data_IF_471513285950
#
_entry.id   IF_471513285950
#
_cell.length_a   1.000
_cell.length_b   1.000
_cell.length_c   1.000
_cell.angle_alpha   90.00
_cell.angle_beta   90.00
_cell.angle_gamma   90.00
#
_symmetry.space_group_name_H-M   'P 1'
#
loop_
_entity.id
_entity.type
_entity.pdbx_description
1 polymer ?
#
# COMPACT_ATOMS: atom_id res chain seq x y z
N UNK A 1 -1.95 -25.70 20.61
CA UNK A 1 -1.24 -25.24 20.02
C UNK A 1 -1.55 -24.64 18.58
N UNK A 2 -2.74 -25.28 18.26
CA UNK A 2 -3.06 -24.70 16.73
C UNK A 2 -3.54 -23.39 16.90
N UNK A 3 -4.71 -22.78 17.98
CA UNK A 3 -4.78 -21.66 18.30
C UNK A 3 -3.81 -20.46 18.82
N UNK A 4 -2.80 -20.89 18.49
CA UNK A 4 -1.52 -20.30 19.18
C UNK A 4 -1.23 -19.81 17.52
N UNK A 5 -0.66 -20.91 16.67
CA UNK A 5 -0.26 -20.50 15.18
C UNK A 5 -1.34 -19.61 14.76
N UNK A 6 -3.07 -19.86 15.00
CA UNK A 6 -3.51 -19.11 14.38
C UNK A 6 -3.76 -17.51 14.62
N UNK A 7 -3.17 -17.31 15.58
CA UNK A 7 -2.70 -15.83 16.40
C UNK A 7 -1.59 -15.40 15.66
N UNK A 8 -0.75 -16.00 14.59
CA UNK A 8 0.85 -15.68 14.40
C UNK A 8 0.45 -14.69 13.31
N UNK A 9 1.56 -13.28 13.46
CA UNK A 9 1.45 -12.25 12.50
C UNK A 9 2.14 -12.72 10.92
N UNK A 10 1.14 -13.31 10.25
CA UNK A 10 1.74 -14.48 8.92
C UNK A 10 2.51 -13.37 7.83
N UNK A 11 1.58 -12.06 7.89
CA UNK A 11 2.76 -10.90 6.85
C UNK A 11 3.74 -11.04 7.19
N UNK A 12 4.54 -10.28 8.01
CA UNK A 12 6.03 -10.31 8.36
C UNK A 12 6.81 -11.71 8.68
N UNK A 13 5.71 -13.12 8.99
CA UNK A 13 6.46 -14.26 8.73
C UNK A 13 6.91 -14.71 7.51
N UNK A 14 6.09 -14.43 6.25
CA UNK A 14 6.02 -14.83 5.49
C UNK A 14 7.29 -13.53 4.62
N UNK A 15 7.22 -12.73 4.94
CA UNK A 15 8.12 -12.01 4.58
C UNK A 15 9.39 -12.10 5.24
N UNK A 16 9.88 -12.76 6.33
CA UNK A 16 10.91 -13.02 6.95
C UNK A 16 11.54 -14.20 6.41
N UNK A 17 10.38 -15.08 5.85
CA UNK A 17 10.83 -16.82 5.47
C UNK A 17 11.61 -16.88 4.30
N UNK A 18 10.92 -15.76 3.09
CA UNK A 18 10.77 -15.31 1.88
C UNK A 18 12.39 -14.73 1.69
N UNK A 19 13.00 -13.81 2.78
CA UNK A 19 14.39 -13.35 3.05
C UNK A 19 15.23 -14.17 3.07
N UNK A 20 14.84 -15.11 4.29
CA UNK A 20 15.68 -15.94 4.68
C UNK A 20 16.24 -17.51 4.20
N UNK A 21 14.84 -17.90 3.23
CA UNK A 21 15.43 -18.95 1.94
C UNK A 21 15.91 -18.50 0.65
N UNK A 22 15.56 -17.03 0.53
CA UNK A 22 16.35 -16.74 -1.02
C UNK A 22 17.68 -16.42 -0.54
N UNK A 23 18.31 -15.77 0.75
CA UNK A 23 19.48 -15.63 1.65
C UNK A 23 20.10 -16.99 1.29
N UNK A 24 19.37 -18.09 1.73
CA UNK A 24 20.40 -19.44 1.87
C UNK A 24 20.67 -19.48 0.50
N UNK A 25 19.75 -19.67 -0.25
CA UNK A 25 19.51 -20.22 -1.39
C UNK A 25 20.71 -19.38 -2.58
N UNK A 26 21.10 -18.37 -2.07
CA UNK A 26 22.03 -17.73 -2.92
C UNK A 26 23.16 -17.53 -2.46
N UNK A 27 23.22 -18.40 -0.77
CA UNK A 27 24.51 -19.03 -0.29
C UNK A 27 25.14 -19.74 -0.71
N UNK A 28 24.31 -20.61 -0.41
CA UNK A 28 24.57 -22.11 -0.74
C UNK A 28 24.61 -22.33 -2.63
N UNK A 29 23.87 -21.57 -3.49
CA UNK A 29 24.42 -21.76 -4.86
C UNK A 29 25.63 -21.35 -5.03
N UNK A 30 25.76 -19.74 -4.05
CA UNK A 30 27.54 -19.61 -4.84
C UNK A 30 28.70 -19.61 -4.14
N UNK A 31 28.28 -20.79 -3.25
CA UNK A 31 29.32 -21.69 -2.55
C UNK A 31 29.95 -22.62 -3.50
N UNK A 32 28.09 -23.52 -3.62
CA UNK A 32 28.59 -24.37 -4.85
C UNK A 32 29.63 -24.29 -6.55
N UNK A 33 29.10 -23.30 -6.70
CA UNK A 33 29.87 -22.51 -8.03
C UNK A 33 31.35 -22.08 -7.70
N UNK A 34 31.60 -21.72 -6.08
CA UNK A 34 33.15 -21.62 -6.29
C UNK A 34 33.98 -22.90 -5.62
N UNK A 35 33.52 -24.09 -5.75
CA UNK A 35 33.76 -25.34 -5.74
C UNK A 35 34.18 -25.95 -6.70
N UNK A 36 33.16 -25.91 -7.49
CA UNK A 36 33.27 -25.97 -8.87
C UNK A 36 34.55 -25.27 -9.86
N UNK A 37 34.83 -23.64 -9.68
CA UNK A 37 35.80 -23.70 -9.86
C UNK A 37 37.13 -24.06 -9.67
N UNK A 38 37.44 -24.75 -8.22
CA UNK A 38 38.78 -24.99 -7.59
C UNK A 38 38.69 -26.33 -8.55
N UNK A 39 38.07 -27.04 -8.63
CA UNK A 39 37.83 -28.59 -9.44
C UNK A 39 37.56 -28.53 -10.87
N UNK A 40 37.71 -27.21 -11.43
CA UNK A 40 37.69 -27.21 -12.95
C UNK A 40 39.11 -26.48 -13.48
N UNK A 41 40.41 -26.97 -14.54
CA UNK A 41 41.12 -26.51 -15.04
C UNK A 41 41.12 -25.23 -15.94
N UNK A 42 39.46 -25.08 -16.23
CA UNK A 42 38.97 -24.08 -16.84
C UNK A 42 38.16 -22.40 -16.67
N UNK A 43 37.98 -21.59 -17.03
CA UNK A 43 37.42 -21.07 -16.84
C UNK A 43 35.85 -21.00 -16.68
N UNK A 44 34.75 -20.82 -15.86
CA UNK A 44 33.40 -20.92 -16.19
C UNK A 44 32.63 -19.87 -16.68
N UNK A 45 31.57 -20.22 -17.05
CA UNK A 45 30.99 -19.86 -18.48
C UNK A 45 30.25 -18.51 -17.52
N UNK A 46 29.68 -18.52 -16.52
CA UNK A 46 29.14 -17.12 -15.31
C UNK A 46 30.10 -17.58 -14.18
N UNK A 47 30.00 -16.04 -13.50
CA UNK A 47 30.72 -15.53 -12.48
C UNK A 47 30.09 -16.39 -11.16
N UNK A 48 30.10 -17.11 -9.84
CA UNK A 48 29.68 -17.13 -9.00
C UNK A 48 28.51 -16.56 -8.21
N UNK A 49 28.82 -15.64 -8.14
CA UNK A 49 27.14 -15.08 -7.85
C UNK A 49 26.06 -15.25 -8.81
N UNK A 50 26.01 -15.74 -10.14
CA UNK A 50 25.17 -15.74 -11.12
C UNK A 50 24.46 -17.09 -10.83
N UNK A 51 25.41 -17.68 -10.11
CA UNK A 51 24.70 -19.32 -10.34
C UNK A 51 24.13 -18.97 -8.37
N UNK A 52 24.11 -18.49 -7.58
CA UNK A 52 23.60 -17.83 -6.41
C UNK A 52 22.24 -17.19 -6.63
N UNK A 53 22.48 -16.11 -7.80
CA UNK A 53 21.36 -15.25 -8.18
C UNK A 53 20.36 -16.54 -8.64
N UNK A 54 20.65 -17.49 -9.72
CA UNK A 54 19.35 -18.77 -9.90
C UNK A 54 19.06 -19.34 -9.17
N UNK A 55 19.62 -20.02 -8.25
CA UNK A 55 19.48 -20.80 -7.25
C UNK A 55 18.60 -20.16 -6.18
N UNK A 56 18.58 -18.52 -5.81
CA UNK A 56 17.70 -17.76 -5.28
C UNK A 56 16.39 -18.13 -5.84
N UNK A 57 16.36 -17.43 -7.18
CA UNK A 57 14.92 -17.14 -7.92
C UNK A 57 14.32 -18.50 -7.95
N UNK A 58 14.84 -19.58 -8.39
CA UNK A 58 14.42 -20.95 -8.04
C UNK A 58 13.33 -21.39 -7.04
N UNK A 59 13.96 -20.66 -6.61
CA UNK A 59 13.51 -20.85 -4.98
C UNK A 59 12.79 -20.04 -4.36
N UNK A 60 13.01 -19.04 -4.42
CA UNK A 60 12.42 -17.69 -3.88
C UNK A 60 10.83 -17.57 -5.20
N UNK A 61 10.77 -17.58 -6.23
CA UNK A 61 9.38 -17.60 -7.40
C UNK A 61 8.69 -18.76 -6.55
N UNK A 62 8.45 -19.98 -6.30
CA UNK A 62 7.99 -20.73 -5.84
C UNK A 62 7.12 -20.45 -4.44
N UNK A 63 7.91 -20.43 -3.67
CA UNK A 63 7.50 -19.46 -2.54
C UNK A 63 6.80 -18.53 -1.75
N UNK A 64 7.10 -17.07 -2.88
CA UNK A 64 6.24 -15.88 -3.20
C UNK A 64 5.10 -16.40 -4.05
N UNK A 65 4.98 -17.33 -5.12
CA UNK A 65 3.17 -17.94 -5.27
C UNK A 65 2.47 -18.54 -4.20
N UNK A 66 3.09 -18.58 -3.10
CA UNK A 66 2.44 -19.45 -2.45
C UNK A 66 1.97 -18.49 -1.12
N UNK A 67 3.06 -17.83 -0.71
CA UNK A 67 3.07 -16.61 -0.02
C UNK A 67 1.54 -15.84 -0.71
N UNK A 68 1.87 -15.67 -1.95
CA UNK A 68 0.39 -14.55 -2.35
C UNK A 68 -1.19 -15.53 -2.78
N UNK A 69 -0.22 -17.22 -2.45
CA UNK A 69 -2.11 -17.47 -3.06
C UNK A 69 -2.78 -17.78 -1.47
N UNK A 70 -1.59 -17.46 -0.23
CA UNK A 70 -2.36 -17.30 1.27
C UNK A 70 -3.22 -16.11 1.22
N UNK A 71 -2.17 -14.94 0.49
CA UNK A 71 -2.65 -13.64 1.16
C UNK A 71 -4.00 -13.68 0.55
N UNK A 72 -4.27 -13.99 -0.81
CA UNK A 72 -5.57 -14.28 -1.65
C UNK A 72 -6.60 -15.22 -0.64
N UNK A 73 -6.00 -16.55 -0.48
CA UNK A 73 -7.23 -17.75 -0.54
C UNK A 73 -7.59 -18.44 1.10
N UNK A 74 -6.02 -17.51 2.20
CA UNK A 74 -6.35 -18.34 3.13
C UNK A 74 -7.76 -17.96 4.15
N UNK A 75 -8.00 -16.59 4.24
CA UNK A 75 -9.13 -16.08 5.05
C UNK A 75 -10.86 -16.73 4.30
N UNK A 76 -10.94 -16.62 2.85
CA UNK A 76 -12.56 -17.05 2.28
C UNK A 76 -11.78 -19.17 2.80
N UNK A 77 -10.50 -19.40 2.66
CA UNK A 77 -10.84 -20.85 2.82
C UNK A 77 -10.80 -21.07 4.38
N UNK A 78 -10.59 -20.42 5.19
CA UNK A 78 -10.89 -20.41 6.46
C UNK A 78 -12.80 -20.22 6.83
N UNK A 79 -13.13 -19.38 6.18
CA UNK A 79 -14.60 -18.82 6.65
C UNK A 79 -15.49 -19.95 6.00
N UNK A 80 -15.00 -20.13 4.77
CA UNK A 80 -16.11 -20.96 3.75
C UNK A 80 -16.45 -22.69 4.81
N UNK A 81 -14.73 -23.05 5.48
CA UNK A 81 -15.22 -23.89 6.07
C UNK A 81 -15.91 -23.72 7.54
N UNK A 82 -15.77 -22.51 8.48
CA UNK A 82 -16.39 -22.14 9.76
C UNK A 82 -17.68 -22.53 9.60
N UNK A 83 -18.05 -21.58 8.15
CA UNK A 83 -19.71 -21.52 8.17
C UNK A 83 -20.26 -22.67 7.71
N UNK A 84 -19.77 -24.34 7.38
CA UNK A 84 -20.09 -25.40 7.08
C UNK A 84 -20.73 -25.89 8.31
N UNK A 85 -19.41 -25.34 9.00
CA UNK A 85 -19.75 -26.03 11.09
C UNK A 85 -20.29 -25.46 11.81
N UNK A 86 -20.98 -24.27 11.39
CA UNK A 86 -22.16 -23.41 12.29
C UNK A 86 -22.66 -24.29 12.47
N UNK A 87 -23.36 -24.13 14.13
CA UNK A 87 -25.08 -24.93 14.36
C UNK A 87 -26.40 -24.14 13.65
N UNK A 88 -27.09 -24.70 13.49
CA UNK A 88 -28.55 -24.49 12.81
C UNK A 88 -29.22 -22.82 13.49
N UNK A 89 -29.17 -22.85 14.16
CA UNK A 89 -29.40 -21.57 14.72
C UNK A 89 -28.95 -20.15 14.01
N UNK A 90 -27.77 -20.63 13.85
CA UNK A 90 -27.00 -19.43 12.49
C UNK A 90 -28.19 -19.76 11.12
N UNK A 91 -28.59 -20.22 11.09
CA UNK A 91 -29.62 -20.06 9.71
C UNK A 91 -30.70 -19.23 9.15
N UNK A 92 -30.98 -19.15 10.70
CA UNK A 92 -32.21 -17.67 11.29
C UNK A 92 -31.64 -15.98 10.50
N UNK A 93 -29.77 -16.32 10.71
CA UNK A 93 -29.95 -14.69 10.18
C UNK A 93 -29.77 -14.69 8.72
N UNK A 94 -29.86 -13.25 8.37
CA UNK A 94 -29.75 -12.91 6.63
C UNK A 94 -28.48 -13.34 6.42
N UNK A 95 -27.77 -13.27 5.08
CA UNK A 95 -26.17 -13.55 4.81
C UNK A 95 -25.77 -12.21 5.20
N UNK A 96 -26.18 -10.46 5.56
CA UNK A 96 -25.53 -9.74 6.10
C UNK A 96 -25.47 -9.86 7.70
N UNK A 97 -26.13 -10.04 8.03
CA UNK A 97 -25.90 -10.55 9.23
C UNK A 97 -24.86 -11.28 9.64
N UNK A 98 -25.16 -12.24 8.87
CA UNK A 98 -24.00 -13.39 9.53
C UNK A 98 -22.52 -12.79 8.65
N UNK A 99 -22.35 -12.51 7.87
CA UNK A 99 -21.30 -11.62 7.08
C UNK A 99 -20.66 -10.82 8.80
N UNK A 100 -21.13 -10.02 8.91
CA UNK A 100 -21.07 -8.94 9.91
C UNK A 100 -20.67 -9.76 11.67
N UNK A 101 -21.12 -11.26 11.95
CA UNK A 101 -20.33 -11.83 12.83
C UNK A 101 -19.40 -12.53 12.88
N UNK A 102 -19.16 -12.79 11.57
CA UNK A 102 -17.95 -13.89 10.73
C UNK A 102 -17.05 -12.71 11.11
N UNK A 103 -16.84 -11.63 10.70
CA UNK A 103 -16.01 -10.00 10.82
C UNK A 103 -15.95 -10.16 11.95
N UNK A 104 -17.03 -9.84 13.06
CA UNK A 104 -16.61 -10.06 14.65
C UNK A 104 -15.68 -10.91 15.54
N UNK A 105 -16.02 -12.13 14.77
CA UNK A 105 -15.24 -12.83 15.23
C UNK A 105 -13.56 -13.04 14.61
N UNK A 106 -13.41 -12.83 13.48
CA UNK A 106 -12.39 -12.21 13.07
C UNK A 106 -11.12 -11.45 13.58
N UNK A 107 -11.95 -10.24 14.14
CA UNK A 107 -11.98 -9.11 14.23
C UNK A 107 -11.22 -9.77 16.34
N UNK A 108 -12.21 -10.35 16.64
CA UNK A 108 -11.74 -11.02 17.79
C UNK A 108 -10.80 -11.88 17.95
N UNK A 109 -11.01 -12.47 16.57
CA UNK A 109 -9.53 -13.69 17.06
C UNK A 109 -8.20 -12.83 16.55
N UNK A 110 -8.03 -11.71 15.93
CA UNK A 110 -6.81 -10.91 15.79
C UNK A 110 -6.25 -10.01 17.35
N UNK A 111 -7.60 -9.36 18.27
CA UNK A 111 -7.36 -8.61 19.49
C UNK A 111 -7.66 -9.75 20.66
N UNK A 112 -6.50 -9.73 21.24
CA UNK A 112 -6.76 -10.79 23.22
C UNK A 112 -7.99 -10.51 23.65
N UNK A 113 -9.09 -9.60 22.84
CA UNK A 113 -10.16 -9.22 23.28
C UNK A 113 -11.63 -9.75 23.15
N UNK A 114 -10.96 -10.89 23.97
CA UNK A 114 -12.17 -11.87 24.03
C UNK A 114 -12.55 -11.43 25.57
N UNK A 115 -12.27 -10.65 26.58
CA UNK A 115 -12.97 -10.50 27.92
C UNK A 115 -14.00 -10.25 27.86
N UNK A 116 -15.37 -10.76 27.88
CA UNK A 116 -16.79 -10.27 28.19
C UNK A 116 -17.82 -11.02 27.03
N UNK A 117 -16.95 -11.96 26.09
CA UNK A 117 -18.39 -12.39 25.10
C UNK A 117 -18.80 -13.87 25.21
N UNK A 118 -20.20 -13.87 25.47
CA UNK A 118 -21.44 -15.17 25.62
C UNK A 118 -20.08 -16.53 24.90
N UNK A 119 -20.62 -17.82 25.64
CA UNK A 119 -20.22 -18.40 25.57
C UNK A 119 -19.60 -19.59 24.31
N UNK A 120 -20.89 -19.28 23.26
CA UNK A 120 -21.11 -19.13 21.38
C UNK A 120 -19.96 -18.66 20.79
N UNK A 121 -19.83 -17.36 21.35
CA UNK A 121 -19.47 -16.53 20.49
C UNK A 121 -17.59 -16.97 20.80
N UNK A 122 -17.37 -17.03 22.10
CA UNK A 122 -15.79 -17.56 22.47
C UNK A 122 -15.71 -19.04 21.28
N UNK A 123 -16.47 -19.78 21.99
CA UNK A 123 -16.35 -21.22 20.71
C UNK A 123 -15.87 -20.93 19.46
N UNK A 124 -16.74 -20.02 18.92
CA UNK A 124 -16.88 -20.12 17.38
C UNK A 124 -15.43 -19.16 17.16
N UNK A 125 -15.04 -18.65 18.10
CA UNK A 125 -13.80 -18.07 18.03
C UNK A 125 -12.65 -18.59 18.28
N UNK A 126 -12.63 -19.77 19.50
CA UNK A 126 -12.00 -20.69 19.19
C UNK A 126 -10.96 -21.49 18.38
N UNK A 127 -12.96 -22.47 17.32
CA UNK A 127 -12.88 -22.65 16.34
C UNK A 127 -12.26 -21.88 14.76
N UNK A 128 -12.76 -20.84 14.81
CA UNK A 128 -11.83 -20.16 14.32
C UNK A 128 -10.27 -19.93 13.88
N UNK A 129 -10.29 -20.20 15.54
CA UNK A 129 -8.28 -19.60 15.47
C UNK A 129 -7.74 -20.99 15.20
N UNK A 130 -8.42 -22.26 15.52
CA UNK A 130 -7.90 -23.42 15.55
C UNK A 130 -7.83 -24.26 13.71
N UNK A 131 -9.07 -23.45 12.90
CA UNK A 131 -8.45 -24.18 11.49
C UNK A 131 -8.01 -22.80 11.00
N UNK A 132 -7.49 -21.70 11.09
CA UNK A 132 -6.63 -20.68 10.85
C UNK A 132 -5.26 -20.91 11.60
N UNK A 133 -5.22 -21.54 12.31
CA UNK A 133 -3.95 -22.13 12.42
C UNK A 133 -3.49 -23.32 11.94
N UNK A 134 -4.42 -24.19 11.96
CA UNK A 134 -4.15 -25.24 10.54
C UNK A 134 -3.62 -24.81 8.73
N UNK A 135 -4.10 -23.57 8.46
CA UNK A 135 -3.87 -22.86 7.84
C UNK A 135 -2.65 -22.53 7.35
N UNK A 136 -2.25 -22.25 8.60
CA UNK A 136 -1.03 -21.24 8.85
C UNK A 136 -0.32 -22.18 8.74
N UNK A 137 -0.22 -23.47 9.38
CA UNK A 137 0.66 -24.28 9.56
C UNK A 137 1.50 -25.04 7.95
N UNK A 138 0.20 -25.35 7.70
CA UNK A 138 0.24 -26.01 6.19
C UNK A 138 1.15 -24.79 5.01
N UNK A 139 0.65 -23.74 5.03
CA UNK A 139 1.65 -22.90 4.76
C UNK A 139 2.95 -22.85 4.75
N UNK A 140 3.08 -22.76 6.34
CA UNK A 140 4.65 -22.40 6.53
C UNK A 140 5.30 -24.11 6.53
N UNK A 141 4.44 -25.35 6.38
CA UNK A 141 5.76 -26.43 5.62
C UNK A 141 5.37 -26.62 4.49
N UNK A 142 4.70 -25.99 3.69
CA UNK A 142 4.38 -25.99 2.01
C UNK A 142 5.81 -25.35 1.61
N UNK A 143 5.97 -24.27 2.37
CA UNK A 143 6.60 -22.99 1.81
C UNK A 143 8.21 -23.47 2.26
N UNK A 144 8.48 -24.40 3.65
CA UNK A 144 9.91 -24.93 3.97
C UNK A 144 10.39 -25.98 2.84
N UNK A 145 9.15 -26.90 2.33
CA UNK A 145 9.34 -28.24 1.30
C UNK A 145 9.63 -27.31 0.25
N UNK A 146 8.90 -26.85 -0.28
CA UNK A 146 9.47 -25.86 -1.72
C UNK A 146 10.99 -25.38 -1.87
N UNK A 147 10.97 -24.45 -0.73
CA UNK A 147 12.00 -24.02 -0.67
C UNK A 147 13.14 -24.90 -0.73
N UNK A 148 13.17 -26.19 0.06
CA UNK A 148 14.11 -27.24 -0.08
C UNK A 148 14.24 -27.61 -1.28
N UNK A 149 13.14 -27.66 -1.90
CA UNK A 149 13.06 -28.70 -3.15
C UNK A 149 13.61 -27.90 -4.37
N UNK A 150 13.35 -26.47 -4.76
CA UNK A 150 13.87 -25.51 -5.18
C UNK A 150 14.99 -25.58 -5.07
N UNK A 151 15.98 -25.31 -3.83
CA UNK A 151 17.80 -25.08 -3.56
C UNK A 151 18.33 -26.69 -4.45
N UNK A 152 17.57 -27.52 -3.54
CA UNK A 152 18.02 -29.30 -4.11
C UNK A 152 17.91 -28.85 -5.90
N UNK A 153 16.77 -29.09 -6.44
CA UNK A 153 16.66 -29.04 -7.36
C UNK A 153 17.71 -27.81 -8.71
N UNK A 154 17.58 -27.22 -8.12
CA UNK A 154 18.12 -25.61 -8.96
C UNK A 154 20.16 -26.48 -9.08
N UNK A 155 20.44 -26.47 -7.75
CA UNK A 155 21.82 -27.12 -7.56
C UNK A 155 22.09 -28.48 -7.87
N UNK A 156 21.69 -29.24 -8.36
CA UNK A 156 21.78 -30.00 -9.22
C UNK A 156 21.82 -30.05 -10.55
N UNK A 157 21.73 -28.90 -10.91
CA UNK A 157 21.56 -28.40 -12.06
C UNK A 157 23.14 -27.78 -12.46
N UNK A 158 23.79 -27.05 -11.59
CA UNK A 158 24.81 -26.44 -11.25
C UNK A 158 26.35 -27.07 -12.29
N UNK A 159 26.54 -26.79 -13.47
CA UNK A 159 27.58 -27.25 -13.78
C UNK A 159 28.32 -26.02 -14.45
N UNK A 160 30.30 -26.39 -14.56
CA UNK A 160 31.09 -25.63 -15.06
C UNK A 160 30.44 -24.73 -16.60
N UNK A 161 29.72 -25.35 -17.40
CA UNK A 161 28.93 -24.81 -18.65
C UNK A 161 27.38 -24.31 -18.59
N UNK A 162 27.57 -24.12 -17.42
CA UNK A 162 25.84 -23.81 -16.94
C UNK A 162 25.72 -22.15 -17.60
N UNK A 163 25.16 -21.53 -18.31
CA UNK A 163 24.74 -20.25 -18.42
C UNK A 163 23.81 -19.45 -17.52
N UNK A 164 24.17 -19.53 -16.13
CA UNK A 164 23.29 -19.02 -15.46
C UNK A 164 23.11 -17.90 -15.39
N UNK A 165 23.78 -16.43 -15.84
CA UNK A 165 23.55 -15.43 -15.88
C UNK A 165 22.75 -15.03 -17.22
N UNK A 166 22.32 -16.11 -18.61
CA UNK A 166 21.38 -15.73 -19.44
C UNK A 166 20.08 -15.80 -18.41
N UNK A 167 19.58 -17.03 -17.98
CA UNK A 167 18.47 -17.37 -16.68
C UNK A 167 18.17 -16.46 -16.08
N UNK A 168 19.03 -15.37 -15.45
CA UNK A 168 18.76 -14.47 -14.19
C UNK A 168 18.47 -13.48 -14.67
N UNK A 169 19.08 -12.73 -16.05
CA UNK A 169 18.78 -11.74 -16.60
C UNK A 169 17.56 -12.08 -16.74
N UNK A 170 17.04 -12.91 -17.86
CA UNK A 170 15.83 -13.48 -19.12
C UNK A 170 14.77 -13.45 -17.65
N UNK A 171 15.28 -14.02 -16.43
CA UNK A 171 13.82 -13.91 -15.06
C UNK A 171 14.01 -12.57 -14.83
N UNK A 172 14.80 -11.66 -14.74
CA UNK A 172 14.98 -10.42 -13.99
C UNK A 172 13.67 -9.57 -15.40
N UNK A 173 14.15 -10.27 -16.40
CA UNK A 173 12.96 -8.94 -17.01
C UNK A 173 11.71 -9.20 -17.49
N UNK A 174 11.34 -10.81 -17.29
CA UNK A 174 10.11 -11.28 -17.42
C UNK A 174 8.98 -10.34 -15.60
N UNK A 175 10.04 -10.57 -14.99
CA UNK A 175 9.61 -9.47 -13.81
C UNK A 175 9.50 -8.37 -13.56
N UNK A 176 9.90 -7.83 -14.68
CA UNK A 176 9.92 -6.23 -15.08
C UNK A 176 8.63 -5.85 -15.62
N UNK A 177 8.72 -6.72 -16.81
CA UNK A 177 8.04 -6.73 -18.34
C UNK A 177 6.23 -6.94 -17.32
N UNK A 178 5.95 -7.95 -16.71
CA UNK A 178 4.85 -8.06 -15.54
C UNK A 178 4.39 -7.68 -14.87
N UNK A 179 5.61 -6.65 -14.05
CA UNK A 179 5.06 -5.78 -13.02
C UNK A 179 4.67 -4.01 -13.78
N UNK A 180 5.45 -4.08 -15.43
CA UNK A 180 4.77 -3.06 -16.01
C UNK A 180 3.78 -3.53 -16.44
N UNK A 181 3.40 -4.65 -16.62
CA UNK A 181 2.06 -4.87 -17.71
C UNK A 181 0.74 -4.97 -16.03
N UNK A 182 1.14 -4.91 -14.89
CA UNK A 182 0.26 -5.27 -14.02
C UNK A 182 0.13 -3.41 -13.61
N UNK A 183 0.60 -2.36 -13.66
CA UNK A 183 1.10 -1.41 -13.76
C UNK A 183 0.18 -0.15 -14.47
N UNK A 184 0.21 -0.79 -15.97
CA UNK A 184 -0.49 -0.52 -17.29
C UNK A 184 -2.15 -1.00 -16.94
N UNK A 185 -2.15 -2.13 -16.38
CA UNK A 185 -3.87 -2.80 -16.16
C UNK A 185 -4.38 -2.09 -15.32
N UNK A 186 -3.62 -1.69 -14.26
CA UNK A 186 -4.30 -1.11 -13.03
C UNK A 186 -4.66 0.07 -13.67
N UNK A 187 -3.84 0.73 -14.41
CA UNK A 187 -3.99 2.22 -14.49
C UNK A 187 -5.51 1.70 -15.85
N UNK A 188 -5.51 1.10 -17.10
CA UNK A 188 -6.10 0.59 -17.99
C UNK A 188 -8.07 1.03 -17.03
N UNK A 189 -7.78 -0.40 -16.24
CA UNK A 189 -8.53 -0.61 -15.18
C UNK A 189 -9.43 0.46 -14.22
N UNK A 190 -8.40 1.48 -13.75
CA UNK A 190 -9.27 2.55 -12.85
C UNK A 190 -9.60 3.52 -13.96
N UNK A 191 -9.20 3.82 -15.12
CA UNK A 191 -9.87 4.54 -16.45
C UNK A 191 -10.96 3.85 -16.73
N UNK A 192 -10.81 2.86 -16.86
CA UNK A 192 -12.20 2.13 -17.62
C UNK A 192 -13.42 1.84 -15.95
N UNK A 193 -12.99 1.78 -15.09
CA UNK A 193 -13.72 1.77 -14.19
C UNK A 193 -14.67 3.38 -13.60
N UNK A 194 -13.67 4.29 -14.02
CA UNK A 194 -13.97 5.81 -14.09
C UNK A 194 -14.90 6.06 -14.91
N UNK A 195 -14.76 6.12 -16.25
CA UNK A 195 -15.30 5.63 -17.46
C UNK A 195 -16.44 5.00 -17.56
N UNK A 196 -16.96 4.17 -16.59
CA UNK A 196 -18.11 3.44 -16.98
C UNK A 196 -19.22 4.11 -15.98
N UNK A 197 -18.67 4.59 -14.48
CA UNK A 197 -19.53 5.10 -13.57
C UNK A 197 -19.55 6.30 -14.25
N UNK A 198 -18.80 7.50 -15.04
CA UNK A 198 -19.26 8.67 -15.34
C UNK A 198 -20.24 8.57 -16.22
N UNK A 199 -20.24 7.23 -17.53
CA UNK A 199 -21.08 6.90 -18.32
C UNK A 199 -22.86 7.45 -17.54
N UNK A 200 -22.82 6.06 -16.51
CA UNK A 200 -23.85 5.72 -15.87
C UNK A 200 -24.17 7.06 -14.98
N UNK A 201 -23.25 7.89 -14.36
CA UNK A 201 -24.02 9.11 -14.09
C UNK A 201 -24.56 9.71 -15.26
N UNK A 202 -23.95 9.74 -16.43
CA UNK A 202 -24.52 11.00 -17.16
C UNK A 202 -25.85 10.55 -17.72
N UNK A 203 -26.08 9.75 -17.97
CA UNK A 203 -27.65 8.71 -17.51
C UNK A 203 -28.22 9.40 -16.96
N UNK A 204 -28.24 9.98 -16.13
CA UNK A 204 -29.42 10.39 -14.55
C UNK A 204 -28.78 11.75 -15.15
N UNK A 205 -27.92 12.51 -15.08
CA UNK A 205 -27.54 14.10 -15.34
C UNK A 205 -26.95 14.00 -16.75
N UNK A 206 -27.61 15.88 -17.17
CA UNK A 206 -27.08 16.59 -18.33
C UNK A 206 -25.96 16.66 -18.18
N UNK A 207 -25.26 16.39 -19.25
CA UNK A 207 -23.68 16.40 -19.11
C UNK A 207 -23.78 18.20 -19.38
N UNK A 208 -24.69 18.98 -19.91
CA UNK A 208 -24.92 20.42 -20.19
C UNK A 208 -25.32 20.86 -18.66
N UNK A 209 -25.97 20.49 -17.89
CA UNK A 209 -26.38 21.22 -16.50
C UNK A 209 -25.68 20.38 -15.69
N UNK A 210 -24.89 19.49 -15.47
CA UNK A 210 -23.83 19.38 -14.71
C UNK A 210 -22.10 20.44 -15.30
N UNK A 211 -21.80 20.98 -16.13
CA UNK A 211 -20.59 21.90 -16.67
C UNK A 211 -21.67 23.08 -16.50
N UNK A 212 -22.74 23.59 -16.84
CA UNK A 212 -23.50 25.10 -16.45
C UNK A 212 -24.23 24.99 -15.11
N UNK A 213 -24.04 24.12 -14.42
CA UNK A 213 -25.22 24.43 -13.29
C UNK A 213 -23.95 25.04 -12.15
N UNK A 214 -24.87 26.03 -11.53
CA UNK A 214 -23.91 27.46 -10.17
C UNK A 214 -23.89 26.69 -9.42
N UNK A 215 -24.60 25.19 -8.61
CA UNK A 215 -24.82 24.80 -7.40
C UNK A 215 -24.29 23.40 -7.35
N UNK A 216 -23.73 23.13 -6.45
CA UNK A 216 -23.47 21.53 -5.56
C UNK A 216 -23.84 21.46 -4.27
N UNK A 217 -24.80 20.85 -4.49
CA UNK A 217 -25.65 19.95 -3.38
C UNK A 217 -26.29 18.50 -3.86
N UNK A 218 -25.18 17.74 -3.32
CA UNK A 218 -25.11 16.37 -3.51
C UNK A 218 -25.92 15.40 -2.43
N UNK A 219 -26.51 16.29 -1.20
CA UNK A 219 -26.56 15.89 -0.28
C UNK A 219 -28.31 15.79 0.03
N UNK A 220 -29.09 16.79 -0.75
CA UNK A 220 -30.18 17.39 -0.51
C UNK A 220 -31.05 17.15 -1.18
N UNK A 221 -30.48 18.36 -2.70
CA UNK A 221 -31.37 18.34 -3.73
C UNK A 221 -30.84 17.66 -5.00
N UNK A 222 -29.69 16.60 -4.86
CA UNK A 222 -28.58 16.08 -5.90
C UNK A 222 -28.81 17.37 -6.94
N UNK A 223 -28.50 17.98 -6.64
CA UNK A 223 -27.11 19.34 -7.75
C UNK A 223 -26.57 19.18 -7.61
N UNK A 224 -25.64 18.30 -8.97
CA UNK A 224 -24.28 18.49 -9.67
C UNK A 224 -23.36 19.27 -10.40
N UNK A 225 -23.81 20.62 -10.31
CA UNK A 225 -23.04 21.58 -10.88
C UNK A 225 -21.16 21.81 -10.83
N UNK A 226 -21.32 21.74 -11.73
CA UNK A 226 -19.46 21.87 -11.72
C UNK A 226 -19.01 23.35 -11.74
N UNK A 227 -19.53 24.17 -12.09
CA UNK A 227 -19.20 25.15 -12.37
C UNK A 227 -18.22 25.77 -10.86
N UNK A 228 -19.13 25.87 -9.75
CA UNK A 228 -18.13 26.32 -8.53
C UNK A 228 -16.91 25.72 -7.93
N UNK A 229 -16.83 24.30 -8.64
CA UNK A 229 -16.04 23.37 -8.09
C UNK A 229 -14.68 24.09 -9.21
N UNK A 230 -14.93 24.18 -10.77
CA UNK A 230 -14.10 24.50 -11.43
C UNK A 230 -13.35 26.18 -11.16
N UNK A 231 -14.31 26.92 -10.62
CA UNK A 231 -13.87 28.22 -10.31
C UNK A 231 -12.93 27.70 -9.00
N UNK A 232 -13.35 27.17 -8.17
CA UNK A 232 -12.75 26.97 -6.63
C UNK A 232 -11.58 26.59 -6.90
N UNK A 233 -11.02 25.71 -7.58
CA UNK A 233 -10.02 24.89 -8.24
C UNK A 233 -9.06 26.01 -8.83
N UNK A 234 -9.68 26.98 -9.95
CA UNK A 234 -8.85 27.78 -10.59
C UNK A 234 -8.56 29.04 -9.44
N UNK A 235 -9.58 29.29 -9.10
CA UNK A 235 -8.94 30.57 -7.96
C UNK A 235 -8.09 30.55 -7.12
N UNK A 236 -8.21 28.63 -6.07
CA UNK A 236 -7.70 28.40 -5.35
C UNK A 236 -6.29 28.36 -6.46
N UNK A 237 -5.96 28.04 -7.48
CA UNK A 237 -4.11 27.42 -8.09
C UNK A 237 -4.20 29.26 -8.35
N UNK A 238 -4.79 30.14 -8.88
CA UNK A 238 -4.37 31.20 -8.90
C UNK A 238 -3.80 31.59 -8.09
N UNK A 239 -4.51 32.35 -6.13
CA UNK A 239 -4.03 32.88 -5.39
C UNK A 239 -3.11 31.89 -5.26
N UNK A 240 -2.61 30.47 -4.75
CA UNK A 240 -0.88 29.87 -4.77
C UNK A 240 -0.31 30.00 -5.33
N UNK A 241 -0.89 30.65 -6.85
CA UNK A 241 0.27 30.52 -7.48
C UNK A 241 0.94 32.25 -7.61
N UNK A 242 -0.21 32.99 -7.50
CA UNK A 242 0.33 34.67 -7.52
C UNK A 242 1.30 34.60 -6.07
N UNK A 243 1.27 33.82 -4.71
CA UNK A 243 2.25 33.69 -3.52
C UNK A 243 3.42 33.11 -4.28
N UNK A 244 3.47 31.80 -4.29
CA UNK A 244 4.67 30.91 -4.44
C UNK A 244 5.26 30.70 -5.24
N UNK A 245 4.76 31.27 -6.67
CA UNK A 245 5.63 31.55 -7.69
C UNK A 245 6.73 32.81 -7.25
N UNK A 246 6.17 34.02 -7.04
CA UNK A 246 7.23 34.89 -6.92
C UNK A 246 8.07 34.57 -5.96
N UNK A 247 7.74 34.22 -4.65
CA UNK A 247 8.59 34.06 -3.65
C UNK A 247 9.46 32.59 -3.63
N UNK A 248 9.22 31.51 -4.54
CA UNK A 248 9.88 30.77 -5.19
C UNK A 248 10.89 30.70 -6.29
N UNK A 249 10.47 32.09 -7.20
CA UNK A 249 11.44 32.94 -7.99
C UNK A 249 12.65 33.69 -7.17
N UNK A 250 12.19 34.38 -6.08
CA UNK A 250 13.00 35.12 -5.38
C UNK A 250 14.12 34.29 -4.46
N UNK A 251 13.65 33.34 -3.63
CA UNK A 251 14.41 32.33 -3.06
C UNK A 251 15.29 32.10 -4.00
N UNK A 252 15.23 31.49 -5.11
CA UNK A 252 16.00 31.17 -6.07
C UNK A 252 16.80 31.57 -6.39
N UNK A 253 16.67 33.34 -7.11
CA UNK A 253 17.69 34.16 -7.58
C UNK A 253 18.65 34.48 -6.14
N UNK A 254 17.87 34.34 -5.06
CA UNK A 254 19.04 34.65 -4.15
C UNK A 254 19.81 33.67 -3.94
N UNK A 255 19.40 32.20 -3.61
CA UNK A 255 20.34 31.53 -3.84
C UNK A 255 21.27 30.93 -4.63
N UNK A 256 20.87 31.50 -5.88
CA UNK A 256 21.94 31.48 -6.76
C UNK A 256 23.26 32.50 -7.04
N UNK A 257 22.70 33.91 -6.79
CA UNK A 257 23.57 34.79 -7.22
C UNK A 257 23.80 35.76 -5.63
N UNK A 258 23.17 35.22 -4.38
CA UNK A 258 23.09 36.70 -3.47
C UNK A 258 23.72 36.03 -2.21
N UNK A 259 23.66 34.73 -2.03
CA UNK A 259 23.65 33.55 -0.75
C UNK A 259 25.14 33.41 -0.76
N UNK A 260 25.42 33.66 0.56
CA UNK A 260 27.09 33.44 1.16
C UNK A 260 27.34 32.05 1.02
N UNK A 261 28.44 30.74 0.28
CA UNK A 261 28.70 29.62 0.54
C UNK A 261 27.78 28.81 1.83
N UNK A 262 28.50 29.99 3.17
CA UNK A 262 27.62 28.85 4.35
C UNK A 262 26.06 29.13 4.35
N UNK A 263 25.33 30.14 4.43
CA UNK A 263 23.83 30.53 3.92
C UNK A 263 23.56 29.50 3.18
N UNK A 264 23.82 29.13 1.92
CA UNK A 264 23.62 28.22 1.05
C UNK A 264 24.04 26.62 1.36
N UNK A 265 24.59 26.74 2.04
CA UNK A 265 25.11 25.18 2.57
C UNK A 265 24.14 24.70 3.61
N UNK A 266 23.19 25.57 4.33
CA UNK A 266 22.24 25.05 5.17
C UNK A 266 21.33 25.35 4.35
N UNK A 267 20.41 26.34 4.09
CA UNK A 267 19.29 26.30 3.27
C UNK A 267 18.94 25.71 2.31
N UNK A 268 20.05 24.95 1.36
CA UNK A 268 19.96 24.39 -0.03
C UNK A 268 18.93 23.15 0.76
N UNK A 269 20.36 22.04 1.11
CA UNK A 269 19.15 21.05 1.91
C UNK A 269 18.24 21.48 2.69
N UNK A 270 17.87 22.20 3.23
CA UNK A 270 16.93 22.29 4.29
C UNK A 270 15.06 22.40 3.02
N UNK A 271 15.47 23.13 2.05
CA UNK A 271 14.61 22.93 0.78
C UNK A 271 14.40 22.06 0.02
N UNK A 272 15.59 20.99 0.01
CA UNK A 272 15.28 20.29 -0.29
C UNK A 272 14.67 18.31 0.50
N UNK A 273 14.88 18.87 1.73
CA UNK A 273 13.99 18.07 3.21
C UNK A 273 12.92 18.27 2.88
N UNK A 274 12.52 19.57 2.62
CA UNK A 274 10.86 20.02 2.70
C UNK A 274 10.16 20.09 1.07
N UNK A 275 10.87 20.20 -0.07
CA UNK A 275 10.06 19.53 -1.16
C UNK A 275 10.10 17.83 -1.12
N UNK A 276 10.77 16.73 -0.30
CA UNK A 276 10.70 15.94 -0.16
C UNK A 276 9.45 15.18 1.26
N UNK A 277 9.11 15.83 1.54
CA UNK A 277 7.88 15.62 2.61
C UNK A 277 6.69 15.65 1.79
N UNK A 278 6.15 14.31 2.09
CA UNK A 278 4.74 14.01 1.15
C UNK A 278 3.48 15.14 1.65
N UNK A 279 3.17 15.38 0.52
CA UNK A 279 1.64 16.31 -0.15
C UNK A 279 0.61 16.46 1.14
N UNK A 280 0.77 14.53 1.48
CA UNK A 280 -0.63 14.32 2.01
C UNK A 280 -0.39 15.39 3.91
N UNK A 281 1.18 15.17 4.23
CA UNK A 281 1.47 15.70 5.42
C UNK A 281 1.21 16.85 5.66
N UNK A 282 1.75 18.08 4.58
CA UNK A 282 1.26 19.36 4.71
C UNK A 282 -0.05 19.56 4.31
N UNK A 283 -0.84 18.77 4.09
CA UNK A 283 -2.43 19.06 3.76
C UNK A 283 -2.81 18.57 5.06
N UNK A 284 -2.87 17.80 5.74
CA UNK A 284 -2.94 17.74 7.39
C UNK A 284 -2.62 18.96 8.40
N UNK A 285 -0.92 19.29 8.20
CA UNK A 285 -0.88 20.73 8.96
C UNK A 285 -1.93 21.74 8.46
N UNK A 286 -1.83 21.78 7.71
CA UNK A 286 -2.54 23.22 6.60
C UNK A 286 -4.00 23.05 7.55
N UNK A 287 -4.37 21.72 7.91
CA UNK A 287 -6.22 21.45 8.33
C UNK A 287 -5.80 22.02 9.84
N UNK A 288 -4.99 21.12 10.64
CA UNK A 288 -5.07 21.46 12.23
C UNK A 288 -3.96 22.54 12.50
N UNK A 289 -3.28 22.91 12.36
CA UNK A 289 -2.93 24.16 12.43
C UNK A 289 -2.68 25.45 11.48
N UNK A 290 -2.49 25.51 10.51
CA UNK A 290 -2.61 26.58 9.62
C UNK A 290 -4.35 26.80 9.68
N UNK A 291 -5.67 26.54 8.99
CA UNK A 291 -6.95 26.68 9.47
C UNK A 291 -7.28 27.12 10.49
N UNK A 292 -7.13 26.33 11.58
CA UNK A 292 -7.46 27.27 12.75
C UNK A 292 -6.94 28.56 13.35
N UNK A 293 -5.30 28.57 12.86
CA UNK A 293 -4.52 29.66 12.98
C UNK A 293 -4.91 30.90 12.50
N UNK A 294 -5.10 30.83 11.16
CA UNK A 294 -5.86 31.68 9.79
C UNK A 294 -7.55 32.42 10.90
N UNK A 295 -8.04 31.08 10.93
CA UNK A 295 -9.57 31.47 11.85
C UNK A 295 -9.59 32.46 12.97
N UNK A 296 -8.63 32.23 13.78
CA UNK A 296 -8.03 32.78 14.85
C UNK A 296 -7.87 34.17 14.80
N UNK A 297 -6.85 34.47 13.87
CA UNK A 297 -6.30 35.65 13.08
C UNK A 297 -7.54 36.47 12.60
N UNK A 298 -8.35 35.91 11.57
CA UNK A 298 -9.61 36.51 10.76
C UNK A 298 -10.31 36.88 12.36
N UNK A 299 -10.96 36.36 13.12
CA UNK A 299 -11.32 36.40 14.46
C UNK A 299 -10.78 37.97 14.96
N UNK A 300 -9.63 37.61 15.67
CA UNK A 300 -8.84 38.89 16.15
C UNK A 300 -9.13 40.06 15.22
N UNK A 301 -9.03 40.18 14.13
CA UNK A 301 -8.93 41.15 12.97
C UNK A 301 -10.17 41.74 13.07
N UNK A 302 -11.31 41.04 12.92
CA UNK A 302 -12.57 41.44 13.34
C UNK A 302 -13.38 41.69 14.50
N UNK A 303 -12.51 41.93 15.64
CA UNK A 303 -12.73 42.16 16.83
C UNK A 303 -12.12 43.70 17.04
N UNK A 304 -10.97 43.92 16.41
CA UNK A 304 -10.10 44.72 16.41
C UNK A 304 -10.82 45.96 15.73
N UNK A 305 -10.93 45.69 14.81
CA UNK A 305 -12.21 46.55 13.26
C UNK A 305 -13.38 47.15 14.21
N UNK A 306 -13.81 46.17 14.61
CA UNK A 306 -15.15 46.79 15.88
C UNK A 306 -14.85 47.81 16.91
N UNK A 307 -13.77 47.00 17.75
CA UNK A 307 -13.05 47.78 18.79
C UNK A 307 -12.69 49.36 18.23
N UNK A 308 -12.34 49.57 17.50
CA UNK A 308 -11.72 50.80 16.51
C UNK A 308 -12.85 51.54 16.24
N UNK A 309 -14.24 50.65 16.16
CA UNK A 309 -15.35 51.62 15.58
C UNK A 309 -15.17 51.66 14.18
N UNK A 310 -14.62 50.94 13.11
CA UNK A 310 -14.33 51.07 12.05
C UNK A 310 -15.61 50.08 11.45
N UNK A 311 -16.13 49.05 12.03
CA UNK A 311 -17.11 48.35 11.33
C UNK A 311 -18.44 47.81 12.38
N UNK A 312 -19.58 47.70 12.12
CA UNK A 312 -20.26 46.90 13.03
C UNK A 312 -20.50 45.86 13.18
N UNK A 313 -19.90 45.06 11.90
CA UNK A 313 -19.84 43.60 11.81
C UNK A 313 -18.91 43.25 11.52
N UNK A 314 -18.86 41.68 11.35
CA UNK A 314 -17.80 40.89 10.97
C UNK A 314 -16.81 41.05 9.13
N UNK A 315 -15.64 41.45 8.59
CA UNK A 315 -15.48 42.03 7.59
C UNK A 315 -14.85 40.42 6.99
N UNK A 316 -14.08 40.00 7.90
CA UNK A 316 -13.77 38.62 7.37
C UNK A 316 -14.43 37.16 8.09
N UNK A 317 -14.53 36.85 6.65
CA UNK A 317 -15.15 35.02 7.25
C UNK A 317 -14.42 34.14 8.07
N UNK A 318 -14.68 33.68 9.10
CA UNK A 318 -13.84 33.19 10.05
C UNK A 318 -14.91 31.50 10.88
#
# INVERSE_FOLDING_TARGET
MLQQLGQLPMGWLLIALITVFGSAAFFLGRIRAERLLETTTGRMHSRPNYHGYYVAMCTVVPVVLIAVAYAIFAEDLTRSQLTRELPSSFDRLSAPELQSYLESVRRAAGTAASAGADRVFQAITNRYLELRGFVNAATLVLLGALAAAGIFWSQSRLKPDFRARALVENGMELVLFLCAGVAIATTAGIVVSLLYESLLFFQKVSAWDFLTGTRWNAQTNAEFGALPLFFGTFMIALIAMLVAAPIGLFSAIFLSEYASPKARGWIKPVLEILAGIPTVVYGFFALLVVAPGVRQLAIWINELIIQLGLASEPVLAA
#
